data_IF_182380645145
#
_entry.id   IF_182380645145
#
_cell.length_a   1.000
_cell.length_b   1.000
_cell.length_c   1.000
_cell.angle_alpha   90.00
_cell.angle_beta   90.00
_cell.angle_gamma   90.00
#
_symmetry.space_group_name_H-M   'P 1'
#
loop_
_entity.id
_entity.type
_entity.pdbx_description
1 polymer ?
#
# COMPACT_ATOMS: atom_id res chain seq x y z
N UNK A 1 -2.62 -17.54 -9.39
CA UNK A 1 -3.71 -17.70 -8.27
C UNK A 1 -3.30 -17.28 -6.95
N UNK A 2 -3.15 -15.92 -6.40
CA UNK A 2 -2.90 -15.06 -5.54
C UNK A 2 -3.52 -15.51 -3.54
N UNK A 3 -3.12 -15.45 -2.89
CA UNK A 3 -3.52 -14.96 -1.47
C UNK A 3 -2.67 -13.93 -0.86
N UNK A 4 -3.55 -12.90 -0.52
CA UNK A 4 -2.99 -11.53 0.04
C UNK A 4 -3.63 -11.82 1.71
N UNK A 5 -2.82 -11.14 2.32
CA UNK A 5 -2.68 -11.08 3.53
C UNK A 5 -2.47 -9.38 4.17
N UNK A 6 -3.49 -8.97 4.55
CA UNK A 6 -3.63 -7.62 5.55
C UNK A 6 -3.98 -7.22 6.60
N UNK A 7 -2.73 -6.64 7.38
CA UNK A 7 -2.76 -6.78 8.79
C UNK A 7 -4.01 -5.58 9.10
N UNK A 8 -4.28 -6.15 10.48
CA UNK A 8 -5.62 -5.15 10.49
C UNK A 8 -5.38 -4.23 11.32
N UNK A 9 -3.66 -4.40 11.89
CA UNK A 9 -3.48 -3.26 13.13
C UNK A 9 -3.09 -2.08 12.01
N UNK A 10 -2.08 -1.85 10.97
CA UNK A 10 -1.50 -0.73 10.25
C UNK A 10 -2.08 -1.05 8.69
N UNK A 11 -3.54 -2.07 8.66
CA UNK A 11 -3.64 -1.69 6.91
C UNK A 11 -2.51 -2.26 5.86
N UNK A 12 -1.41 -2.38 6.66
CA UNK A 12 -0.44 -3.00 5.70
C UNK A 12 -0.58 -4.26 4.83
N UNK A 13 0.21 -4.49 3.64
CA UNK A 13 -0.12 -6.05 2.94
C UNK A 13 0.98 -6.60 3.74
N UNK A 14 0.93 -7.66 4.76
CA UNK A 14 1.89 -8.21 4.92
C UNK A 14 2.46 -9.89 4.62
N UNK A 15 1.44 -10.16 3.46
CA UNK A 15 1.89 -11.51 2.87
C UNK A 15 1.52 -11.75 1.43
N UNK A 16 1.81 -11.66 0.46
CA UNK A 16 1.14 -12.22 -1.21
C UNK A 16 1.93 -13.38 -1.25
N UNK A 17 1.39 -14.57 -1.22
CA UNK A 17 1.40 -16.02 -1.71
C UNK A 17 1.33 -16.02 -3.20
N UNK A 18 2.15 -16.81 -4.04
CA UNK A 18 1.59 -17.10 -5.28
C UNK A 18 0.98 -18.44 -5.28
N UNK A 19 -0.24 -18.85 -5.16
CA UNK A 19 -0.54 -20.46 -4.50
C UNK A 19 -0.47 -21.34 -6.00
N UNK A 20 0.51 -20.76 -7.20
CA UNK A 20 0.52 -21.92 -8.35
C UNK A 20 1.96 -22.55 -8.07
N UNK A 21 2.95 -20.98 -8.23
CA UNK A 21 4.06 -21.02 -7.57
C UNK A 21 5.04 -22.07 -6.14
N UNK A 22 3.71 -21.88 -5.03
CA UNK A 22 4.01 -21.83 -3.79
C UNK A 22 5.06 -21.24 -3.06
N UNK A 23 5.06 -20.28 -3.66
CA UNK A 23 6.13 -19.29 -2.67
C UNK A 23 5.68 -17.48 -2.18
N UNK A 24 6.65 -17.34 -1.28
CA UNK A 24 5.71 -16.31 -1.01
C UNK A 24 6.74 -14.87 -2.18
N UNK A 25 6.14 -13.96 -2.08
CA UNK A 25 6.34 -12.67 -3.23
C UNK A 25 6.77 -11.43 -2.83
N UNK A 26 6.39 -11.21 -1.39
CA UNK A 26 7.42 -10.56 -0.37
C UNK A 26 8.60 -10.87 0.46
N UNK A 27 9.71 -9.64 -0.12
CA UNK A 27 10.95 -10.19 0.87
C UNK A 27 10.53 -10.24 2.17
N UNK A 28 11.36 -10.87 3.12
CA UNK A 28 11.27 -11.18 4.21
C UNK A 28 10.98 -10.62 5.42
N UNK A 29 10.12 -9.97 5.63
CA UNK A 29 9.94 -9.35 7.13
C UNK A 29 9.59 -7.81 6.63
N UNK A 30 9.33 -7.54 5.03
CA UNK A 30 9.21 -6.60 4.16
C UNK A 30 7.46 -6.90 4.69
N UNK A 31 6.93 -4.99 4.64
CA UNK A 31 5.22 -4.83 3.99
C UNK A 31 5.26 -3.95 3.04
N UNK A 32 4.08 -4.66 2.06
CA UNK A 32 4.03 -3.49 1.23
C UNK A 32 2.61 -2.61 1.28
N UNK A 33 2.42 -2.18 0.65
CA UNK A 33 1.34 -0.86 0.33
C UNK A 33 1.42 -0.07 1.36
N UNK A 34 2.89 0.83 1.98
CA UNK A 34 3.02 1.56 2.38
C UNK A 34 3.36 2.90 1.76
N UNK A 35 2.42 3.90 2.62
CA UNK A 35 2.32 5.33 2.24
C UNK A 35 3.31 5.90 3.07
N UNK A 36 4.41 6.54 1.77
CA UNK A 36 5.22 7.61 2.90
C UNK A 36 5.22 8.53 2.01
N UNK A 37 5.38 10.09 2.86
CA UNK A 37 5.48 11.36 2.16
C UNK A 37 6.68 11.67 2.31
N UNK A 38 7.06 12.00 1.07
CA UNK A 38 8.91 13.12 0.53
C UNK A 38 8.44 14.61 0.76
N UNK A 39 9.14 15.63 1.26
CA UNK A 39 9.22 16.87 1.74
C UNK A 39 9.27 17.37 0.15
N UNK A 40 8.13 18.60 -0.30
CA UNK A 40 8.53 18.72 -1.38
C UNK A 40 9.07 20.30 -1.62
N UNK A 41 10.62 20.29 -1.87
CA UNK A 41 10.89 21.66 -1.51
C UNK A 41 11.89 21.76 -2.97
N UNK A 42 11.12 22.79 -3.93
CA UNK A 42 12.55 23.30 -4.63
C UNK A 42 13.35 24.15 -4.71
N UNK A 43 14.30 23.81 -4.81
CA UNK A 43 15.77 24.94 -5.06
C UNK A 43 15.98 26.25 -5.71
N UNK A 44 15.43 25.94 -6.72
CA UNK A 44 14.92 27.45 -7.53
C UNK A 44 13.39 27.76 -8.65
N UNK A 45 13.37 26.64 -8.94
CA UNK A 45 11.70 26.58 -9.52
C UNK A 45 10.80 25.64 -9.01
N UNK A 46 9.61 26.22 -8.45
CA UNK A 46 8.75 24.66 -8.60
C UNK A 46 7.95 24.42 -8.99
N UNK A 47 7.44 23.19 -8.89
CA UNK A 47 7.03 22.31 -10.21
C UNK A 47 7.95 22.03 -11.26
N UNK A 48 8.73 22.19 -11.24
CA UNK A 48 9.83 21.53 -12.40
C UNK A 48 11.01 20.82 -12.04
N UNK A 49 11.44 20.86 -11.11
CA UNK A 49 12.59 19.93 -10.44
C UNK A 49 12.50 19.13 -9.81
N UNK A 50 12.95 17.88 -9.66
CA UNK A 50 13.23 17.15 -8.60
C UNK A 50 14.52 16.96 -8.69
N UNK A 51 14.79 17.31 -7.15
CA UNK A 51 16.46 17.33 -6.60
C UNK A 51 16.82 15.80 -5.67
N UNK A 52 17.91 15.67 -5.21
CA UNK A 52 18.44 14.71 -4.45
C UNK A 52 17.85 14.46 -3.27
N UNK A 53 17.18 15.08 -2.91
CA UNK A 53 16.85 15.85 -1.76
C UNK A 53 15.11 15.24 -0.76
N UNK A 54 14.60 14.91 -2.03
CA UNK A 54 13.29 13.70 -2.00
C UNK A 54 13.69 12.62 -1.19
N UNK A 55 14.70 11.74 -1.48
CA UNK A 55 15.57 10.88 -1.27
C UNK A 55 16.04 10.36 0.60
N UNK A 56 15.87 12.16 0.98
CA UNK A 56 17.41 12.10 2.60
C UNK A 56 16.21 12.34 3.29
N UNK A 57 14.80 12.41 3.56
CA UNK A 57 14.00 13.01 4.54
C UNK A 57 12.74 12.08 4.12
N UNK A 58 11.60 11.35 4.97
CA UNK A 58 10.47 10.75 4.06
C UNK A 58 9.91 10.59 5.79
N UNK A 59 8.01 10.93 6.06
CA UNK A 59 7.46 10.57 6.93
C UNK A 59 6.86 9.22 6.48
N UNK A 60 6.53 8.13 6.84
CA UNK A 60 5.83 7.06 6.86
C UNK A 60 4.32 7.76 7.92
N UNK A 61 3.51 7.08 6.71
CA UNK A 61 1.83 6.96 7.22
C UNK A 61 1.63 5.56 7.74
N UNK A 62 1.26 5.29 8.57
CA UNK A 62 0.73 4.12 8.82
C UNK A 62 -0.28 4.32 10.10
N UNK A 63 -0.70 5.50 10.48
CA UNK A 63 -1.68 5.95 11.43
C UNK A 63 -3.20 5.30 10.52
N UNK A 64 -3.81 4.22 10.61
CA UNK A 64 -4.86 3.70 10.42
C UNK A 64 -5.97 4.18 11.16
N UNK A 65 -6.83 5.54 10.24
CA UNK A 65 -7.66 5.63 10.12
C UNK A 65 -9.29 5.16 10.52
N UNK A 66 -9.34 3.89 9.37
CA UNK A 66 -10.54 3.44 8.93
C UNK A 66 -10.02 1.69 7.90
N UNK A 67 -10.65 0.87 7.96
CA UNK A 67 -10.60 -0.39 7.99
C UNK A 67 -11.74 -1.06 7.56
N UNK A 68 -12.20 -0.67 5.91
CA UNK A 68 -13.70 -1.99 5.75
C UNK A 68 -13.61 -2.82 4.49
N UNK A 69 -13.92 -4.22 4.98
CA UNK A 69 -13.81 -4.80 4.41
C UNK A 69 -15.65 -5.11 2.92
N UNK A 70 -14.83 -4.81 1.86
CA UNK A 70 -16.39 -5.49 1.08
C UNK A 70 -16.46 -6.45 0.23
N UNK A 71 -17.32 -7.26 0.34
CA UNK A 71 -17.30 -8.25 -0.53
C UNK A 71 -18.33 -8.88 -1.80
N UNK A 72 -18.22 -9.10 -2.69
CA UNK A 72 -18.70 -9.38 -4.00
C UNK A 72 -18.70 -10.71 -4.38
N UNK A 73 -19.91 -11.49 -5.17
CA UNK A 73 -19.45 -12.55 -5.20
C UNK A 73 -18.45 -13.14 -6.12
N UNK A 74 -17.12 -12.15 -6.68
CA UNK A 74 -16.65 -12.28 -7.53
C UNK A 74 -15.04 -11.77 -7.52
N UNK A 75 -15.20 -10.45 -6.27
CA UNK A 75 -14.23 -9.94 -5.76
C UNK A 75 -14.41 -9.22 -4.25
N UNK A 76 -13.46 -9.36 -4.32
CA UNK A 76 -12.64 -9.19 -2.69
C UNK A 76 -12.10 -7.64 -2.85
N UNK A 77 -12.54 -6.70 -1.99
CA UNK A 77 -11.87 -5.38 -1.78
C UNK A 77 -11.41 -4.87 -0.40
N UNK A 78 -11.02 -4.68 -0.09
CA UNK A 78 -10.69 -3.71 1.44
C UNK A 78 -10.44 -2.12 1.36
N UNK A 79 -11.22 -1.75 1.59
CA UNK A 79 -10.53 -0.18 1.80
C UNK A 79 -9.88 0.28 3.27
N UNK A 80 -8.88 0.78 2.93
CA UNK A 80 -8.14 1.76 3.93
C UNK A 80 -7.77 3.40 3.98
N UNK A 81 -7.90 3.15 4.98
CA UNK A 81 -8.11 5.01 5.52
C UNK A 81 -7.05 5.23 6.45
N UNK A 82 -6.34 6.05 5.78
CA UNK A 82 -5.30 6.91 6.65
C UNK A 82 -4.79 8.13 6.49
N UNK A 83 -4.31 8.98 7.71
CA UNK A 83 -3.74 10.20 7.85
C UNK A 83 -4.78 11.41 7.82
N UNK A 84 -4.36 12.46 8.38
CA UNK A 84 -5.03 13.36 8.70
C UNK A 84 -5.67 14.27 7.29
N UNK A 85 -4.72 14.77 6.59
CA UNK A 85 -5.49 14.40 4.96
C UNK A 85 -5.97 14.25 4.59
N UNK A 86 -6.68 13.01 4.65
CA UNK A 86 -7.39 11.96 4.53
C UNK A 86 -6.89 11.55 2.95
N UNK A 87 -6.59 9.77 3.28
CA UNK A 87 -6.13 9.28 2.16
C UNK A 87 -6.71 7.73 2.12
N UNK A 88 -7.63 7.19 1.20
CA UNK A 88 -8.09 6.06 0.75
C UNK A 88 -6.91 5.23 -0.15
N UNK A 89 -7.01 3.81 0.37
CA UNK A 89 -6.38 3.08 -0.56
C UNK A 89 -7.58 1.93 -0.64
N UNK A 90 -7.61 1.45 -2.02
CA UNK A 90 -8.81 0.42 -2.44
C UNK A 90 -7.92 -0.46 -3.24
N UNK A 91 -7.76 -2.18 -2.19
CA UNK A 91 -7.16 -3.06 -2.34
C UNK A 91 -8.12 -3.99 -2.79
N UNK A 92 -8.18 -4.41 -4.44
CA UNK A 92 -9.23 -5.40 -4.90
C UNK A 92 -8.70 -6.81 -5.37
N UNK A 93 -8.58 -7.73 -5.45
CA UNK A 93 -8.69 -8.86 -5.60
C UNK A 93 -10.07 -9.41 -6.11
N UNK A 94 -9.60 -9.93 -7.79
CA UNK A 94 -11.14 -10.01 -8.51
C UNK A 94 -10.81 -11.48 -8.26
N UNK A 95 -12.17 -12.36 -8.73
CA UNK A 95 -11.90 -13.89 -8.83
C UNK A 95 -11.19 -14.54 -10.22
N UNK A 96 -10.40 -15.53 -10.06
CA UNK A 96 -9.50 -15.91 -11.38
C UNK A 96 -8.15 -14.50 -12.29
N UNK A 97 -8.30 -13.97 -11.16
CA UNK A 97 -7.59 -12.68 -11.65
C UNK A 97 -5.62 -13.45 -11.90
N UNK A 98 -5.26 -13.42 -12.76
CA UNK A 98 -3.96 -13.42 -12.90
C UNK A 98 -3.05 -12.45 -12.85
N UNK A 99 -2.04 -12.21 -11.67
CA UNK A 99 -1.14 -11.36 -11.59
C UNK A 99 0.02 -11.64 -12.38
#
# INVERSE_FOLDING_TARGET
LVEVCIDTHDGLVSSVVDLVADRELLLPGQRANRLVLHPDYPDCFDAWELQHQYRHSAVVVDDLTGLDVLEDPLRSTVRVERGESGFTQTITLDADSRA
#
